data_IF_405835108209
#
_entry.id   IF_405835108209
#
_cell.length_a   1.000
_cell.length_b   1.000
_cell.length_c   1.000
_cell.angle_alpha   90.00
_cell.angle_beta   90.00
_cell.angle_gamma   90.00
#
_symmetry.space_group_name_H-M   'P 1'
#
loop_
_entity.id
_entity.type
_entity.pdbx_description
1 polymer ?
#
# COMPACT_ATOMS: atom_id res chain seq x y z
N UNK A 1 -4.19 -8.97 -20.48
CA UNK A 1 -3.35 -9.43 -19.96
C UNK A 1 -2.15 -9.98 -21.22
N UNK A 2 -1.97 -11.02 -21.72
CA UNK A 2 -1.45 -11.59 -22.79
C UNK A 2 -0.67 -10.49 -24.13
N UNK A 3 -2.02 -9.78 -24.09
CA UNK A 3 -1.71 -8.69 -25.77
C UNK A 3 -1.08 -7.55 -24.79
N UNK A 4 -0.97 -7.35 -23.76
CA UNK A 4 -0.23 -6.30 -22.90
C UNK A 4 0.59 -6.28 -22.81
N UNK A 5 1.06 -7.72 -22.90
CA UNK A 5 2.16 -8.45 -22.91
C UNK A 5 3.48 -8.43 -24.33
N UNK A 6 2.27 -8.38 -25.39
CA UNK A 6 2.71 -8.40 -26.98
C UNK A 6 2.46 -9.90 -27.02
N UNK A 7 1.74 -10.42 -26.80
CA UNK A 7 1.24 -11.74 -27.17
C UNK A 7 0.03 -12.21 -27.83
N UNK A 8 -0.30 -13.11 -28.60
CA UNK A 8 -1.55 -13.39 -29.20
C UNK A 8 -2.06 -13.88 -28.26
N UNK A 9 -3.70 -13.22 -27.84
CA UNK A 9 -4.82 -13.74 -27.62
C UNK A 9 -4.70 -14.78 -27.69
N UNK A 10 -5.07 -15.29 -28.61
CA UNK A 10 -5.52 -17.05 -29.42
C UNK A 10 -4.27 -18.42 -28.69
N UNK A 11 -2.80 -17.42 -27.72
CA UNK A 11 -2.50 -18.63 -26.97
C UNK A 11 -3.16 -19.28 -25.58
N UNK A 12 -4.12 -18.80 -25.36
CA UNK A 12 -4.48 -19.05 -24.61
C UNK A 12 -6.66 -19.10 -24.95
N UNK A 13 -7.14 -20.02 -24.99
CA UNK A 13 -8.65 -20.47 -25.18
C UNK A 13 -9.23 -20.63 -24.00
N UNK A 14 -10.88 -20.54 -23.98
CA UNK A 14 -11.64 -21.13 -23.35
C UNK A 14 -12.11 -22.57 -23.49
N UNK A 15 -11.79 -23.31 -22.90
CA UNK A 15 -12.56 -24.79 -23.59
C UNK A 15 -13.67 -25.19 -22.66
N UNK A 16 -15.16 -25.78 -23.32
CA UNK A 16 -16.10 -26.55 -22.31
C UNK A 16 -15.90 -27.82 -22.10
N UNK A 17 -16.16 -28.15 -20.40
CA UNK A 17 -15.27 -29.37 -20.47
C UNK A 17 -15.28 -30.69 -21.16
N UNK A 18 -17.16 -30.51 -21.62
CA UNK A 18 -17.33 -31.72 -22.76
C UNK A 18 -16.70 -31.44 -23.89
N UNK A 19 -15.60 -30.47 -24.29
CA UNK A 19 -15.50 -30.32 -25.76
C UNK A 19 -14.37 -30.77 -25.80
N UNK A 20 -14.56 -32.49 -25.72
CA UNK A 20 -12.78 -33.57 -26.21
C UNK A 20 -12.60 -33.26 -27.33
N UNK A 21 -12.73 -33.03 -28.77
CA UNK A 21 -12.02 -32.30 -29.77
C UNK A 21 -11.08 -30.97 -29.46
N UNK A 22 -11.84 -29.70 -29.23
CA UNK A 22 -10.99 -28.78 -28.78
C UNK A 22 -9.81 -29.06 -27.75
N UNK A 23 -9.87 -30.20 -26.82
CA UNK A 23 -9.02 -29.99 -25.57
C UNK A 23 -7.88 -30.79 -26.07
N UNK A 24 -8.13 -31.97 -27.20
CA UNK A 24 -7.48 -32.91 -27.54
C UNK A 24 -6.65 -32.00 -29.35
N UNK A 25 -6.84 -31.23 -29.48
CA UNK A 25 -6.54 -30.67 -30.85
C UNK A 25 -5.37 -29.82 -30.56
N UNK A 26 -4.61 -30.34 -31.60
CA UNK A 26 -2.57 -29.36 -31.49
C UNK A 26 -2.88 -27.82 -31.36
N UNK A 27 -1.96 -27.47 -30.49
CA UNK A 27 -1.67 -25.87 -30.53
C UNK A 27 -1.39 -25.51 -32.09
N UNK A 28 -2.10 -24.52 -32.59
CA UNK A 28 -2.07 -23.91 -34.19
C UNK A 28 -0.74 -23.43 -34.24
N UNK A 29 -0.37 -22.64 -32.68
CA UNK A 29 0.89 -21.45 -32.37
C UNK A 29 2.58 -22.13 -32.33
N UNK A 30 3.55 -21.69 -32.56
CA UNK A 30 4.76 -22.33 -32.14
C UNK A 30 4.97 -22.02 -30.68
N UNK A 31 6.02 -22.89 -30.00
CA UNK A 31 5.73 -22.68 -28.45
C UNK A 31 6.99 -21.17 -28.84
N UNK A 32 6.55 -20.41 -27.22
CA UNK A 32 7.38 -19.27 -27.27
C UNK A 32 9.05 -19.16 -27.22
N UNK A 33 9.11 -20.48 -26.53
CA UNK A 33 10.55 -20.66 -25.94
C UNK A 33 10.60 -22.21 -25.79
N UNK A 34 11.96 -22.95 -26.51
CA UNK A 34 12.35 -24.30 -25.77
C UNK A 34 13.04 -24.28 -24.19
N UNK A 35 12.95 -23.33 -23.65
CA UNK A 35 13.71 -23.17 -22.90
C UNK A 35 12.82 -23.22 -21.82
N UNK A 36 13.14 -24.31 -20.69
CA UNK A 36 12.17 -24.26 -19.11
C UNK A 36 11.74 -23.39 -18.58
N UNK A 37 10.69 -22.57 -18.14
CA UNK A 37 11.03 -21.66 -16.93
C UNK A 37 11.21 -22.58 -14.81
N UNK A 38 12.42 -22.46 -14.43
CA UNK A 38 12.28 -22.58 -13.76
C UNK A 38 11.67 -21.85 -12.61
N UNK A 39 10.62 -22.26 -11.40
CA UNK A 39 10.35 -21.75 -10.76
C UNK A 39 10.11 -22.22 -9.28
N UNK A 40 11.61 -21.80 -8.76
CA UNK A 40 12.00 -22.42 -6.96
C UNK A 40 11.44 -21.75 -6.34
N UNK A 41 10.97 -20.65 -6.20
CA UNK A 41 10.05 -19.70 -5.08
C UNK A 41 9.04 -20.16 -4.82
N UNK A 42 8.73 -20.63 -3.48
CA UNK A 42 8.08 -21.39 -2.15
C UNK A 42 6.73 -20.45 -2.69
N UNK A 43 6.77 -19.00 -2.79
CA UNK A 43 5.40 -18.24 -2.28
C UNK A 43 4.82 -18.02 -3.75
N UNK A 44 3.31 -18.03 -3.85
CA UNK A 44 2.37 -18.47 -4.91
C UNK A 44 2.24 -17.23 -5.84
N UNK A 45 2.15 -15.77 -5.14
CA UNK A 45 3.21 -14.44 -5.58
C UNK A 45 4.10 -14.76 -6.19
N UNK A 46 5.09 -14.55 -5.74
CA UNK A 46 6.75 -14.72 -6.28
C UNK A 46 6.64 -15.53 -7.56
N UNK A 47 6.04 -16.44 -7.54
CA UNK A 47 6.17 -17.76 -9.15
C UNK A 47 5.49 -17.31 -9.91
N UNK A 48 3.93 -16.09 -9.60
CA UNK A 48 3.28 -15.64 -10.38
C UNK A 48 4.35 -14.95 -11.42
N UNK A 49 4.45 -13.37 -10.86
CA UNK A 49 5.75 -12.53 -10.82
C UNK A 49 6.45 -13.25 -11.58
N UNK A 50 7.45 -14.09 -11.75
CA UNK A 50 8.25 -14.80 -12.48
C UNK A 50 7.15 -14.82 -13.64
N UNK A 51 6.41 -15.82 -13.79
CA UNK A 51 5.76 -16.17 -15.27
C UNK A 51 5.70 -14.87 -15.62
N UNK A 52 5.43 -13.96 -15.10
CA UNK A 52 5.13 -12.58 -15.50
C UNK A 52 6.20 -11.72 -16.05
N UNK A 53 7.20 -12.07 -15.56
CA UNK A 53 8.35 -11.51 -16.09
C UNK A 53 9.20 -11.92 -17.48
N UNK A 54 8.88 -13.48 -17.23
CA UNK A 54 9.19 -13.97 -18.40
C UNK A 54 8.73 -13.88 -19.85
N UNK A 55 7.46 -13.78 -19.44
CA UNK A 55 6.64 -13.74 -20.54
C UNK A 55 6.95 -12.28 -21.08
N UNK A 56 6.94 -11.17 -20.11
CA UNK A 56 7.35 -10.06 -20.67
C UNK A 56 8.54 -9.79 -21.55
N UNK A 57 9.69 -10.78 -21.14
CA UNK A 57 10.86 -11.23 -21.67
C UNK A 57 10.71 -11.65 -23.11
N UNK A 58 9.83 -12.54 -23.25
CA UNK A 58 9.67 -13.32 -24.97
C UNK A 58 8.55 -12.48 -25.40
N UNK A 59 8.57 -11.30 -25.17
CA UNK A 59 7.17 -10.47 -25.70
C UNK A 59 7.62 -9.27 -26.14
N UNK A 60 6.90 -8.60 -26.33
CA UNK A 60 6.59 -6.50 -27.08
C UNK A 60 6.05 -6.30 -25.78
N UNK A 61 6.24 -5.76 -24.50
CA UNK A 61 5.24 -5.42 -23.47
C UNK A 61 4.73 -3.78 -23.90
N UNK A 62 3.68 -4.09 -23.32
CA UNK A 62 3.23 -2.02 -23.37
C UNK A 62 3.91 -1.45 -22.81
N UNK A 63 4.23 -0.07 -22.89
CA UNK A 63 4.42 0.47 -21.39
C UNK A 63 3.47 1.18 -20.54
N UNK A 64 2.11 1.12 -21.01
CA UNK A 64 0.93 1.88 -20.09
C UNK A 64 0.32 0.68 -19.86
N UNK A 65 -0.85 1.17 -18.92
CA UNK A 65 -1.59 0.33 -17.98
C UNK A 65 -3.04 0.02 -18.73
N UNK A 66 -3.22 -1.24 -19.03
CA UNK A 66 -4.40 -1.73 -19.53
C UNK A 66 -5.68 -1.90 -18.78
N UNK A 67 -6.82 -1.54 -18.78
CA UNK A 67 -7.83 -1.53 -18.08
C UNK A 67 -8.08 -3.13 -17.92
N UNK A 68 -8.39 -3.18 -17.08
CA UNK A 68 -8.65 -5.38 -16.49
C UNK A 68 -10.03 -5.05 -15.81
N UNK A 69 -10.70 -6.09 -16.01
CA UNK A 69 -11.98 -6.58 -15.28
C UNK A 69 -12.09 -6.51 -14.06
N UNK A 70 -13.58 -5.86 -13.45
CA UNK A 70 -13.91 -5.49 -11.75
C UNK A 70 -13.24 -6.76 -11.38
N UNK A 71 -12.42 -6.72 -10.47
CA UNK A 71 -12.01 -8.01 -9.53
C UNK A 71 -10.93 -8.60 -9.85
N UNK A 72 -9.85 -7.88 -10.92
CA UNK A 72 -8.96 -8.76 -11.29
C UNK A 72 -7.63 -8.31 -9.66
N UNK A 73 -6.80 -9.27 -10.08
CA UNK A 73 -5.79 -8.95 -8.67
C UNK A 73 -4.54 -7.87 -8.83
N UNK A 74 -4.90 -7.25 -10.18
CA UNK A 74 -3.91 -6.36 -10.52
C UNK A 74 -4.11 -5.13 -10.85
N UNK A 75 -3.33 -3.89 -10.15
CA UNK A 75 -4.11 -3.02 -10.27
C UNK A 75 -2.96 -1.61 -9.67
N UNK A 76 -2.99 -0.82 -9.63
CA UNK A 76 -2.25 0.41 -8.83
C UNK A 76 -2.92 0.70 -7.53
N UNK A 77 -2.46 1.99 -6.69
CA UNK A 77 -2.94 2.63 -5.75
C UNK A 77 -2.83 3.74 -6.21
N UNK A 78 -4.04 4.76 -6.36
CA UNK A 78 -3.54 6.54 -6.04
C UNK A 78 -3.64 6.99 -4.85
N UNK A 79 -2.70 7.44 -4.13
CA UNK A 79 -2.57 8.44 -2.98
C UNK A 79 -2.95 9.28 -3.16
N UNK A 80 -3.85 10.32 -2.66
CA UNK A 80 -4.27 11.68 -2.45
C UNK A 80 -3.13 12.06 -1.26
N UNK A 81 -2.44 13.35 -1.98
CA UNK A 81 -0.82 13.65 -0.78
C UNK A 81 -1.59 14.81 -0.02
N UNK A 82 -2.74 15.44 -0.26
CA UNK A 82 -3.22 16.71 0.70
C UNK A 82 -4.36 16.05 1.58
N UNK A 83 -4.92 14.77 1.78
CA UNK A 83 -5.55 14.23 2.39
C UNK A 83 -5.05 12.66 3.14
N UNK A 84 -3.73 12.76 2.81
CA UNK A 84 -2.79 11.42 3.48
C UNK A 84 -2.38 12.25 5.00
N UNK A 85 -2.57 11.07 5.78
CA UNK A 85 -1.82 11.74 7.31
C UNK A 85 -0.44 10.89 7.48
N UNK A 86 -0.33 9.76 6.76
CA UNK A 86 0.96 9.11 6.92
C UNK A 86 0.29 8.25 8.04
N UNK A 87 -0.65 8.36 8.67
CA UNK A 87 -1.13 6.95 9.86
C UNK A 87 -1.16 5.79 10.24
N UNK A 88 -0.62 5.54 8.67
CA UNK A 88 -0.33 3.71 7.99
C UNK A 88 -1.22 3.07 8.53
N UNK A 89 -2.54 3.05 8.84
CA UNK A 89 -3.81 1.68 8.94
C UNK A 89 -3.78 1.04 7.75
N UNK A 90 -3.57 1.98 6.45
CA UNK A 90 -3.45 1.29 5.37
C UNK A 90 -2.45 0.23 5.16
N UNK A 91 -1.10 0.30 6.07
CA UNK A 91 0.11 -0.65 5.74
C UNK A 91 -0.50 -1.79 6.65
N UNK A 92 -0.69 -1.33 7.81
CA UNK A 92 -0.92 -2.43 8.59
C UNK A 92 -2.18 -3.48 8.04
N UNK A 93 -3.33 -3.20 7.59
CA UNK A 93 -4.38 -3.69 6.66
C UNK A 93 -3.99 -4.40 5.68
N UNK A 94 -2.72 -4.09 5.24
CA UNK A 94 -2.46 -4.88 3.90
C UNK A 94 -1.71 -6.37 3.95
N UNK A 95 -2.73 -7.40 3.58
CA UNK A 95 -2.63 -8.66 3.96
C UNK A 95 -1.18 -9.46 3.18
N UNK A 96 -0.55 -8.45 2.26
CA UNK A 96 0.80 -8.28 1.12
C UNK A 96 1.68 -7.32 1.52
N UNK A 97 3.20 -7.61 1.37
CA UNK A 97 4.36 -7.10 1.22
C UNK A 97 3.67 -5.57 0.25
N UNK A 98 2.82 -5.25 0.10
CA UNK A 98 2.52 -4.21 -0.96
C UNK A 98 2.82 -2.97 -0.79
N UNK A 99 1.74 -2.38 0.32
CA UNK A 99 2.50 -1.23 1.01
C UNK A 99 3.57 -1.54 2.61
N UNK A 100 4.51 -0.19 2.46
CA UNK A 100 5.24 -0.34 3.66
C UNK A 100 5.32 1.09 4.23
N UNK A 101 5.74 1.20 5.57
CA UNK A 101 5.73 2.83 5.91
C UNK A 101 7.27 2.99 5.32
N UNK A 102 7.89 3.96 5.62
CA UNK A 102 8.92 4.82 5.44
C UNK A 102 9.97 3.95 6.58
N UNK A 103 11.45 4.63 6.84
CA UNK A 103 12.19 4.35 7.97
C UNK A 103 12.48 5.63 8.70
N UNK A 104 13.45 5.51 8.76
CA UNK A 104 13.97 7.23 9.29
C UNK A 104 12.64 8.33 8.73
N UNK A 105 12.14 8.36 7.83
CA UNK A 105 11.33 9.74 7.86
C UNK A 105 10.09 8.73 6.87
N UNK A 106 9.23 9.46 7.97
CA UNK A 106 7.23 8.89 7.68
C UNK A 106 7.21 9.02 6.53
N UNK A 107 6.93 7.83 5.22
CA UNK A 107 6.77 7.42 4.12
C UNK A 107 5.61 6.70 3.91
N UNK A 108 5.18 6.23 2.98
CA UNK A 108 4.00 5.67 2.40
C UNK A 108 4.87 5.00 0.92
N UNK A 109 5.07 3.97 0.86
CA UNK A 109 5.58 3.54 -0.16
C UNK A 109 4.63 1.74 -0.79
N UNK A 110 4.50 1.62 -1.95
CA UNK A 110 3.72 0.99 -2.92
C UNK A 110 4.11 -0.11 -3.69
N UNK A 111 4.41 -1.60 -3.97
CA UNK A 111 4.99 -2.30 -4.79
C UNK A 111 3.79 -3.21 -5.11
N UNK A 112 3.36 -2.64 -6.58
CA UNK A 112 2.05 -3.38 -7.47
C UNK A 112 2.71 -4.26 -7.83
N UNK A 113 3.58 -5.60 -8.14
CA UNK A 113 3.48 -6.91 -7.59
C UNK A 113 3.39 -7.56 -6.50
N UNK A 114 3.10 -6.84 -5.91
CA UNK A 114 2.73 -7.64 -4.29
C UNK A 114 0.89 -7.49 -4.37
N UNK A 115 0.44 -6.27 -4.99
CA UNK A 115 -0.70 -6.27 -4.56
C UNK A 115 -1.91 -7.04 -5.52
N UNK A 116 -3.00 -7.53 -4.59
CA UNK A 116 -3.85 -8.42 -4.99
C UNK A 116 -5.05 -7.37 -4.94
N UNK A 117 -4.90 -5.94 -5.29
CA UNK A 117 -5.93 -4.99 -5.53
C UNK A 117 -7.87 -5.47 -4.33
N UNK A 118 -7.19 -6.12 -3.32
CA UNK A 118 -8.06 -6.50 -2.27
C UNK A 118 -9.14 -5.34 -1.61
N UNK A 119 -8.59 -4.16 -1.79
CA UNK A 119 -9.62 -2.93 -1.29
C UNK A 119 -9.42 -2.39 0.10
N UNK A 120 -8.50 -3.17 1.11
CA UNK A 120 -8.42 -2.79 2.72
C UNK A 120 -7.39 -1.96 2.83
N UNK A 121 -6.90 -1.76 1.97
CA UNK A 121 -5.88 -0.19 2.04
C UNK A 121 -7.11 0.82 2.42
N UNK A 122 -7.89 1.04 1.35
CA UNK A 122 -8.83 1.71 0.64
C UNK A 122 -9.58 1.94 1.70
N UNK A 123 -10.37 0.77 2.81
CA UNK A 123 -11.08 0.52 3.47
C UNK A 123 -10.99 1.04 4.76
N UNK A 124 -10.07 0.87 5.11
CA UNK A 124 -8.93 0.93 6.50
C UNK A 124 -8.43 2.82 6.49
N UNK A 125 -8.19 3.54 5.78
CA UNK A 125 -8.21 4.43 5.54
C UNK A 125 -9.28 6.12 6.20
N UNK A 126 -8.81 6.22 7.24
CA UNK A 126 -9.37 7.28 8.33
C UNK A 126 -10.10 8.74 7.31
N UNK A 127 -9.11 8.82 6.37
CA UNK A 127 -9.29 9.74 5.20
C UNK A 127 -8.95 9.77 4.28
N UNK A 128 -9.82 8.69 3.89
CA UNK A 128 -10.49 8.47 2.50
C UNK A 128 -9.26 9.03 1.07
N UNK A 129 -7.99 8.75 1.44
CA UNK A 129 -6.64 9.34 0.86
C UNK A 129 -6.09 8.24 -0.26
N UNK A 130 -7.08 7.07 -0.50
CA UNK A 130 -6.38 5.96 -1.58
C UNK A 130 -7.38 5.60 -1.53
N UNK A 131 -7.23 5.42 -3.36
CA UNK A 131 -7.91 4.92 -4.41
C UNK A 131 -7.48 3.35 -5.60
N UNK A 132 -8.46 2.38 -5.37
CA UNK A 132 -7.88 1.51 -6.02
C UNK A 132 -7.78 1.98 -7.88
N UNK A 133 -6.94 1.44 -8.16
CA UNK A 133 -7.11 1.67 -10.03
C UNK A 133 -6.68 0.55 -10.18
N UNK A 134 -7.40 -0.34 -10.66
CA UNK A 134 -7.95 -2.11 -11.72
C UNK A 134 -7.25 -1.40 -12.93
N UNK A 135 -6.20 -2.74 -13.19
CA UNK A 135 -5.90 -2.52 -14.71
C UNK A 135 -4.05 -3.43 -14.31
N UNK A 136 -3.62 -3.67 -15.72
CA UNK A 136 -2.66 -4.16 -15.67
C UNK A 136 -1.37 -3.44 -16.35
N UNK A 137 -0.43 -3.15 -15.62
CA UNK A 137 1.31 -3.05 -16.33
C UNK A 137 2.12 -3.92 -16.96
N UNK A 138 2.10 -3.84 -17.88
CA UNK A 138 2.76 -5.13 -18.70
C UNK A 138 4.47 -4.41 -18.11
N UNK A 139 5.11 -3.19 -18.01
CA UNK A 139 6.63 -3.01 -17.89
C UNK A 139 7.19 -3.47 -16.43
N UNK A 140 8.53 -3.77 -16.04
CA UNK A 140 8.81 -4.16 -15.15
C UNK A 140 8.79 -3.04 -13.99
N UNK A 141 8.11 -1.72 -14.52
CA UNK A 141 7.89 -0.73 -13.48
C UNK A 141 6.38 -1.09 -12.47
N UNK A 142 6.24 -2.28 -12.26
CA UNK A 142 5.58 -2.89 -11.59
C UNK A 142 6.03 -3.93 -10.66
N UNK A 143 7.66 -3.78 -10.60
CA UNK A 143 8.49 -4.83 -9.70
C UNK A 143 9.03 -3.47 -8.78
N UNK A 144 9.03 -2.38 -9.22
CA UNK A 144 9.89 -1.38 -8.28
C UNK A 144 8.80 -0.73 -7.31
N UNK A 145 9.39 -0.94 -6.27
CA UNK A 145 8.26 -0.14 -5.51
C UNK A 145 8.54 1.54 -5.44
N UNK A 146 7.97 2.46 -4.90
CA UNK A 146 7.81 3.60 -5.73
C UNK A 146 7.46 4.39 -4.13
N UNK A 147 7.73 5.52 -3.57
CA UNK A 147 6.67 6.45 -2.60
C UNK A 147 5.60 7.09 -3.20
N UNK A 148 4.76 7.14 -2.70
CA UNK A 148 3.48 7.15 -2.81
C UNK A 148 3.20 8.59 -1.86
N UNK A 149 3.79 9.15 -0.93
CA UNK A 149 3.81 9.66 0.03
C UNK A 149 4.41 10.27 0.92
N UNK A 150 5.48 11.13 1.42
CA UNK A 150 6.55 11.29 2.30
C UNK A 150 6.08 12.77 3.15
N UNK A 151 6.80 13.38 4.26
CA UNK A 151 6.46 14.31 4.95
C UNK A 151 6.97 14.45 6.02
N UNK A 152 7.54 15.34 6.58
CA UNK A 152 8.74 15.52 7.22
C UNK A 152 8.02 14.86 8.98
N UNK A 153 8.64 14.13 9.25
CA UNK A 153 8.56 13.59 10.72
C UNK A 153 8.12 15.22 11.58
N UNK A 154 7.01 14.90 12.65
CA UNK A 154 6.94 16.06 13.33
C UNK A 154 7.98 15.89 14.89
N UNK A 155 8.76 16.70 15.46
CA UNK A 155 9.54 16.91 15.93
C UNK A 155 9.26 17.00 17.54
N UNK A 156 9.45 16.20 19.18
CA UNK A 156 8.71 16.70 20.26
C UNK A 156 8.96 18.15 20.30
N UNK A 157 8.29 18.97 20.77
CA UNK A 157 8.64 20.30 21.03
C UNK A 157 9.70 20.40 22.97
N UNK A 158 9.81 19.26 23.63
CA UNK A 158 10.40 18.97 24.67
C UNK A 158 11.73 18.52 24.42
N UNK A 159 11.86 17.81 23.65
CA UNK A 159 13.14 16.63 23.46
C UNK A 159 13.60 16.80 22.11
N UNK A 160 12.65 16.99 21.12
CA UNK A 160 13.49 16.96 19.93
C UNK A 160 13.27 15.32 18.98
N UNK A 161 12.74 14.66 19.80
CA UNK A 161 12.48 13.15 19.25
C UNK A 161 11.61 12.76 18.17
N UNK A 162 11.86 12.84 16.75
CA UNK A 162 10.64 12.27 16.27
C UNK A 162 9.78 11.46 16.22
N UNK A 163 8.77 11.49 16.58
CA UNK A 163 7.76 10.82 16.78
C UNK A 163 6.15 10.50 15.75
N UNK A 164 6.37 11.27 15.72
CA UNK A 164 4.69 11.21 14.49
C UNK A 164 5.00 12.19 13.15
N UNK A 165 4.03 12.59 12.70
CA UNK A 165 3.85 13.11 11.69
C UNK A 165 3.69 14.80 11.33
N UNK A 166 4.05 15.71 10.66
CA UNK A 166 3.48 16.96 10.84
C UNK A 166 1.58 16.83 10.33
N UNK A 167 0.67 15.63 9.56
CA UNK A 167 -0.24 16.07 9.08
C UNK A 167 -0.88 15.19 10.23
N UNK A 168 -0.53 13.85 10.82
CA UNK A 168 -1.18 13.04 12.15
C UNK A 168 -1.17 14.61 13.32
N UNK A 169 -0.37 15.00 13.76
CA UNK A 169 -0.53 16.10 14.93
C UNK A 169 -1.24 16.81 14.43
N UNK A 170 -1.22 17.61 13.29
CA UNK A 170 -2.77 18.66 13.14
C UNK A 170 -4.09 18.13 12.88
N UNK A 171 -3.91 17.24 12.23
CA UNK A 171 -5.76 16.09 12.00
C UNK A 171 -5.80 15.61 13.89
N UNK A 172 -5.17 15.36 14.60
CA UNK A 172 -5.47 14.60 15.60
C UNK A 172 -5.75 16.35 16.65
N UNK A 173 -5.27 17.38 16.66
CA UNK A 173 -5.41 18.23 17.09
C UNK A 173 -6.63 19.22 16.38
N UNK A 174 -6.99 19.43 15.57
CA UNK A 174 -8.07 19.31 14.77
C UNK A 174 -9.24 18.78 15.55
N UNK A 175 -9.29 17.21 15.18
CA UNK A 175 -10.11 16.10 15.44
C UNK A 175 -10.67 16.94 17.32
N UNK A 176 -9.73 16.93 18.06
CA UNK A 176 -9.85 16.83 19.50
C UNK A 176 -10.26 18.29 19.93
N UNK A 177 -9.95 19.41 18.81
CA UNK A 177 -9.82 20.76 19.75
C UNK A 177 -11.76 21.33 20.46
N UNK A 178 -12.67 20.58 20.25
CA UNK A 178 -13.73 20.71 20.84
C UNK A 178 -14.30 19.83 21.93
N UNK A 179 -12.70 18.89 22.41
CA UNK A 179 -13.43 18.34 23.61
C UNK A 179 -12.90 18.84 24.79
N UNK A 180 -13.71 18.65 25.61
CA UNK A 180 -13.41 18.89 26.80
C UNK A 180 -12.18 18.52 27.91
N UNK A 181 -11.65 17.37 27.49
CA UNK A 181 -10.30 16.82 28.35
C UNK A 181 -9.47 17.57 27.81
N UNK A 182 -9.63 18.00 25.85
CA UNK A 182 -8.03 18.47 25.53
C UNK A 182 -8.39 20.15 25.27
N UNK A 183 -9.02 20.59 26.54
CA UNK A 183 -9.24 22.06 26.42
C UNK A 183 -7.89 22.68 27.14
N UNK A 184 -7.30 24.13 26.92
CA UNK A 184 -6.35 24.58 27.77
C UNK A 184 -4.65 23.75 26.99
N UNK A 185 -4.15 23.88 27.68
CA UNK A 185 -2.43 23.41 28.18
C UNK A 185 -2.67 21.92 28.02
N UNK A 186 -3.23 21.35 27.93
CA UNK A 186 -3.75 19.89 27.85
C UNK A 186 -3.20 19.46 25.95
N UNK A 187 -3.83 20.07 25.24
CA UNK A 187 -3.10 20.45 23.95
C UNK A 187 -2.06 20.13 23.27
N UNK A 188 -0.71 20.81 24.29
CA UNK A 188 0.73 20.87 23.83
C UNK A 188 1.18 19.64 24.12
N UNK A 189 0.45 18.29 25.05
CA UNK A 189 0.77 17.46 25.04
C UNK A 189 1.04 16.71 23.91
N UNK A 190 -0.63 16.85 22.76
CA UNK A 190 0.21 15.76 21.26
C UNK A 190 1.24 16.32 20.44
N UNK A 191 1.99 17.30 20.99
CA UNK A 191 2.96 17.65 20.37
C UNK A 191 4.43 17.42 21.30
N UNK A 192 4.14 16.53 22.24
CA UNK A 192 5.57 15.61 22.83
C UNK A 192 5.38 13.78 22.42
N UNK A 193 6.52 13.64 22.27
CA UNK A 193 6.94 12.18 22.13
C UNK A 193 6.09 11.44 23.34
N UNK A 194 6.50 10.20 23.05
CA UNK A 194 5.51 9.27 24.55
C UNK A 194 5.97 9.42 25.56
N UNK A 195 7.15 9.67 25.44
CA UNK A 195 8.18 9.75 26.89
C UNK A 195 8.08 10.58 27.22
N UNK A 196 7.78 12.32 27.01
CA UNK A 196 7.63 13.20 27.15
C UNK A 196 6.40 13.89 27.77
N UNK A 197 5.85 13.29 27.01
CA UNK A 197 4.01 13.16 27.22
C UNK A 197 3.92 12.87 28.68
N UNK A 198 4.11 11.16 29.28
CA UNK A 198 3.97 10.84 30.11
C UNK A 198 5.13 11.20 31.35
N UNK A 199 6.28 12.25 30.94
CA UNK A 199 6.65 12.71 32.12
C UNK A 199 6.03 14.09 32.48
N UNK A 200 5.50 14.83 31.69
CA UNK A 200 4.61 16.01 31.84
C UNK A 200 3.32 15.57 32.89
N UNK A 201 2.81 14.65 32.49
CA UNK A 201 1.78 14.09 33.63
C UNK A 201 2.27 13.92 34.96
N UNK A 202 3.57 13.31 35.28
CA UNK A 202 3.67 13.15 36.43
C UNK A 202 4.25 14.36 36.98
N UNK A 203 4.83 15.30 36.44
CA UNK A 203 5.29 16.63 36.71
C UNK A 203 4.09 17.38 37.43
N UNK A 204 2.81 17.25 36.73
CA UNK A 204 1.48 18.34 36.99
C UNK A 204 0.88 17.54 38.43
N UNK A 205 0.88 15.74 38.26
CA UNK A 205 0.48 15.38 39.35
C UNK A 205 1.07 15.54 40.56
N UNK A 206 2.80 15.94 40.97
CA UNK A 206 3.44 16.29 41.71
C UNK A 206 3.53 17.42 42.20
N UNK A 207 2.65 18.47 41.19
CA UNK A 207 2.56 19.90 42.12
C UNK A 207 1.24 19.79 42.32
N UNK A 208 0.04 19.36 41.76
CA UNK A 208 -1.52 19.15 42.07
C UNK A 208 -1.74 18.06 41.91
N UNK A 209 -1.27 17.15 42.81
CA UNK A 209 -2.12 16.23 43.22
C UNK A 209 -3.80 16.20 42.87
N UNK A 210 -4.41 16.81 43.24
CA UNK A 210 -6.18 16.58 42.87
C UNK A 210 -6.48 17.55 41.66
N UNK A 211 -5.63 17.33 40.44
CA UNK A 211 -5.78 17.82 39.29
C UNK A 211 -6.64 16.64 38.71
N UNK A 212 -6.01 15.60 38.45
CA UNK A 212 -6.63 14.44 38.26
C UNK A 212 -8.72 14.24 38.53
N UNK A 213 -8.79 14.67 39.22
CA UNK A 213 -10.41 14.82 40.11
C UNK A 213 -11.53 16.09 39.10
N UNK A 214 -10.33 17.11 38.94
CA UNK A 214 -11.11 18.22 38.10
C UNK A 214 -11.50 17.45 36.36
N UNK A 215 -12.58 17.03 36.34
CA UNK A 215 -13.04 16.90 35.02
C UNK A 215 -14.06 18.16 34.47
#
# INVERSE_FOLDING_TARGET
>A
MLGALGHDRARVTLIEVADAEARDALPTLTPLTETPLNLPEPEKRTRFNRVLARLAELGSPIGERVAMPLGAAYGAIQVDSDACTLCHACVSNCPTPALKSGGKTPALSFLEADCVQCGLCEQACPENAITLMPGFLASSARETRHICHEEAAFECINCGKPFATVSTVATIKQKLANHPYFAGEAMIRLEMCEDCRVKDVWKTMIRDPDAQLKV
#
